data_IF_663136367689
#
_entry.id   IF_663136367689
#
_cell.length_a   1.000
_cell.length_b   1.000
_cell.length_c   1.000
_cell.angle_alpha   90.00
_cell.angle_beta   90.00
_cell.angle_gamma   90.00
#
_symmetry.space_group_name_H-M   'P 1'
#
loop_
_entity.id
_entity.type
_entity.pdbx_description
1 polymer ?
#
# COMPACT_ATOMS: atom_id res chain seq x y z
N UNK A 1 34.56 17.31 0.10
CA UNK A 1 33.88 16.26 0.55
C UNK A 1 32.91 15.76 0.34
N UNK A 2 32.87 14.48 0.57
CA UNK A 2 31.49 14.55 -0.01
C UNK A 2 30.33 14.75 0.48
N UNK A 3 29.09 15.62 0.14
CA UNK A 3 27.84 15.57 0.85
C UNK A 3 27.45 14.26 0.81
N UNK A 4 26.73 14.50 2.06
CA UNK A 4 26.16 13.34 2.29
C UNK A 4 24.30 13.48 1.60
N UNK A 5 24.44 12.48 0.96
CA UNK A 5 22.96 13.40 -0.09
C UNK A 5 21.83 13.00 0.93
N UNK A 6 20.90 14.10 1.14
CA UNK A 6 19.42 13.77 2.02
C UNK A 6 19.00 12.72 2.17
N UNK A 7 18.57 11.30 2.99
CA UNK A 7 17.79 10.86 2.90
C UNK A 7 16.82 10.54 2.56
N UNK A 8 16.14 11.63 2.15
CA UNK A 8 14.79 12.07 0.89
C UNK A 8 14.89 12.55 0.37
N UNK A 9 16.26 12.72 -0.70
CA UNK A 9 16.26 13.56 -2.17
C UNK A 9 15.35 12.17 -2.75
N UNK A 10 15.57 12.91 -4.06
CA UNK A 10 15.23 11.27 -4.78
C UNK A 10 15.87 10.47 -5.73
N UNK A 11 17.10 10.73 -4.94
CA UNK A 11 18.38 10.26 -5.90
C UNK A 11 18.78 9.34 -4.43
N UNK A 12 18.65 9.53 -3.54
CA UNK A 12 18.57 8.75 -2.35
C UNK A 12 18.27 6.81 -2.05
N UNK A 13 19.18 6.26 -1.82
CA UNK A 13 18.79 4.92 -2.02
C UNK A 13 17.28 4.31 -1.74
N UNK A 14 17.17 5.02 -0.05
CA UNK A 14 15.82 5.03 0.27
C UNK A 14 14.68 5.39 -0.70
N UNK A 15 14.52 6.28 -1.30
CA UNK A 15 13.57 6.68 -2.50
C UNK A 15 13.50 5.77 -3.39
N UNK A 16 14.68 5.81 -3.93
CA UNK A 16 14.82 4.49 -4.98
C UNK A 16 14.24 3.23 -4.65
N UNK A 17 14.47 2.74 -3.82
CA UNK A 17 14.28 1.17 -3.38
C UNK A 17 12.47 1.50 -3.05
N UNK A 18 11.93 2.59 -2.82
CA UNK A 18 10.04 2.43 -2.49
C UNK A 18 9.74 2.88 -4.04
N UNK A 19 10.36 3.41 -4.54
CA UNK A 19 10.24 3.51 -6.16
C UNK A 19 10.19 2.56 -6.90
N UNK A 20 11.02 0.93 -6.62
CA UNK A 20 11.24 -0.15 -7.41
C UNK A 20 10.19 -0.65 -6.81
N UNK A 21 9.53 -0.25 -5.46
CA UNK A 21 8.64 -1.46 -5.03
C UNK A 21 7.20 -0.91 -5.49
N UNK A 22 6.58 0.49 -5.46
CA UNK A 22 6.28 0.87 -6.38
C UNK A 22 5.32 0.68 -7.86
N UNK A 23 6.80 0.52 -8.14
CA UNK A 23 6.76 0.36 -10.19
C UNK A 23 6.07 -1.02 -10.18
N UNK A 24 6.69 -2.09 -9.45
CA UNK A 24 6.49 -3.87 -9.33
C UNK A 24 4.51 -3.57 -9.09
N UNK A 25 4.41 -2.88 -8.19
CA UNK A 25 2.48 -3.20 -7.27
C UNK A 25 1.63 -3.64 -8.91
N UNK A 26 1.46 -2.47 -10.21
CA UNK A 26 0.42 -2.94 -11.23
C UNK A 26 0.59 -4.65 -11.50
N UNK A 27 2.06 -4.60 -11.53
CA UNK A 27 2.02 -5.83 -12.13
C UNK A 27 1.13 -7.25 -10.87
N UNK A 28 1.60 -6.89 -9.97
CA UNK A 28 0.24 -7.88 -9.05
C UNK A 28 -0.83 -7.49 -8.95
N UNK A 29 -0.97 -6.78 -8.80
CA UNK A 29 -2.56 -6.03 -9.06
C UNK A 29 -3.28 -6.69 -10.37
N UNK A 30 -2.43 -6.36 -11.52
CA UNK A 30 -3.35 -7.50 -12.77
C UNK A 30 -3.48 -8.65 -12.94
N UNK A 31 -2.06 -9.34 -11.45
CA UNK A 31 -1.88 -10.92 -11.98
C UNK A 31 -3.19 -11.42 -10.48
N UNK A 32 -3.92 -10.41 -9.85
CA UNK A 32 -4.60 -10.75 -8.82
C UNK A 32 -6.09 -11.01 -9.40
N UNK A 33 -6.02 -9.45 -10.13
CA UNK A 33 -7.09 -9.27 -11.14
C UNK A 33 -7.64 -10.29 -11.71
N UNK A 34 -6.36 -10.63 -12.52
CA UNK A 34 -6.99 -12.06 -13.95
C UNK A 34 -7.45 -13.60 -13.02
N UNK A 35 -6.59 -13.71 -11.64
CA UNK A 35 -7.42 -14.91 -10.82
C UNK A 35 -8.33 -14.87 -10.63
N UNK A 36 -8.89 -13.55 -9.98
CA UNK A 36 -10.22 -13.46 -9.08
C UNK A 36 -11.35 -13.25 -10.39
N UNK A 37 -10.95 -12.39 -11.32
CA UNK A 37 -11.97 -11.65 -11.95
C UNK A 37 -12.31 -13.03 -13.46
N UNK A 38 -11.19 -12.99 -13.67
CA UNK A 38 -11.47 -13.86 -15.01
C UNK A 38 -10.98 -15.67 -14.96
N UNK A 39 -10.14 -15.96 -14.38
CA UNK A 39 -9.11 -17.34 -14.47
C UNK A 39 -9.56 -18.24 -12.53
N UNK A 40 -11.18 -18.17 -12.64
CA UNK A 40 -10.85 -18.58 -11.59
C UNK A 40 -10.09 -20.38 -11.68
N UNK A 41 -10.00 -21.15 -12.44
CA UNK A 41 -9.62 -22.16 -12.54
C UNK A 41 -7.65 -22.15 -13.00
N UNK A 42 -7.23 -20.91 -12.30
CA UNK A 42 -5.83 -20.91 -11.92
C UNK A 42 -5.21 -22.16 -11.04
N UNK A 43 -4.51 -22.55 -11.89
CA UNK A 43 -3.46 -23.61 -11.09
C UNK A 43 -3.06 -22.77 -9.50
N UNK A 44 -3.35 -23.98 -8.71
CA UNK A 44 -2.89 -23.82 -7.20
C UNK A 44 -1.06 -23.18 -7.15
N UNK A 45 -0.09 -23.96 -7.95
CA UNK A 45 0.73 -23.20 -8.18
C UNK A 45 0.91 -22.12 -8.84
N UNK A 46 0.38 -21.21 -9.32
CA UNK A 46 0.92 -20.48 -9.72
C UNK A 46 -0.19 -19.45 -9.03
N UNK A 47 -1.11 -19.35 -8.22
CA UNK A 47 -1.45 -19.03 -7.20
C UNK A 47 -0.76 -18.60 -6.15
N UNK A 48 0.13 -19.84 -5.49
CA UNK A 48 0.93 -20.01 -4.29
C UNK A 48 2.14 -19.08 -4.88
N UNK A 49 3.40 -19.11 -5.92
CA UNK A 49 4.24 -18.53 -6.42
C UNK A 49 3.65 -17.00 -6.11
N UNK A 50 2.45 -16.50 -6.64
CA UNK A 50 1.98 -15.45 -6.76
C UNK A 50 2.08 -14.70 -5.26
N UNK A 51 1.59 -15.50 -4.43
CA UNK A 51 1.50 -15.16 -3.04
C UNK A 51 3.06 -15.16 -2.37
N UNK A 52 4.36 -15.75 -2.60
CA UNK A 52 5.31 -15.72 -2.56
C UNK A 52 5.79 -14.40 -3.09
N UNK A 53 5.29 -13.87 -4.09
CA UNK A 53 5.96 -12.65 -4.71
C UNK A 53 5.30 -11.25 -4.42
N UNK A 54 4.35 -11.66 -3.54
CA UNK A 54 3.59 -10.97 -2.78
C UNK A 54 3.98 -10.49 -1.48
N UNK A 55 4.40 -12.03 -0.73
CA UNK A 55 4.88 -11.49 0.34
C UNK A 55 6.52 -11.22 -0.07
N UNK A 56 7.01 -11.57 -0.49
CA UNK A 56 8.53 -11.05 -0.98
C UNK A 56 7.81 -8.94 -1.16
N UNK A 57 7.54 -8.34 -2.00
CA UNK A 57 7.09 -7.15 -2.15
C UNK A 57 6.50 -6.71 -0.59
N UNK A 58 5.84 -6.89 0.31
CA UNK A 58 5.58 -6.50 1.56
C UNK A 58 6.56 -6.43 2.78
N UNK A 59 7.31 -7.63 2.47
CA UNK A 59 8.62 -7.37 3.40
C UNK A 59 9.20 -6.50 3.00
N UNK A 60 9.74 -6.19 1.60
CA UNK A 60 10.49 -4.84 0.97
C UNK A 60 9.57 -3.76 0.95
N UNK A 61 8.86 -3.42 1.49
CA UNK A 61 7.68 -2.22 1.60
C UNK A 61 7.74 -2.09 3.17
N UNK A 62 7.87 -3.12 3.84
CA UNK A 62 7.67 -3.27 5.62
C UNK A 62 9.38 -2.81 5.92
N UNK A 63 10.60 -3.44 5.64
CA UNK A 63 11.79 -3.13 5.80
C UNK A 63 12.19 -1.43 5.51
N UNK A 64 11.71 -0.92 4.37
CA UNK A 64 11.68 0.42 4.17
C UNK A 64 10.81 1.06 4.78
N UNK A 65 9.60 0.90 5.44
CA UNK A 65 8.82 1.79 6.56
C UNK A 65 9.75 1.63 7.76
N UNK A 66 10.63 0.65 8.12
CA UNK A 66 11.62 0.57 9.65
C UNK A 66 13.04 1.44 9.06
N UNK A 67 13.47 1.29 7.45
CA UNK A 67 13.95 2.09 7.36
C UNK A 67 13.16 3.78 7.50
N UNK A 68 12.64 3.94 7.24
CA UNK A 68 12.34 5.62 7.01
C UNK A 68 12.41 5.82 8.36
N UNK A 69 11.80 4.82 9.76
CA UNK A 69 11.62 5.44 10.78
C UNK A 69 12.54 5.64 11.51
N UNK A 70 13.75 5.08 11.50
CA UNK A 70 15.06 5.18 11.84
C UNK A 70 15.60 6.80 11.19
N UNK A 71 15.33 6.80 10.18
CA UNK A 71 15.99 8.01 9.58
C UNK A 71 15.08 9.23 9.92
N UNK A 72 13.88 8.95 9.89
CA UNK A 72 12.88 10.24 10.48
C UNK A 72 13.06 10.78 12.21
N UNK A 73 13.36 9.32 13.13
CA UNK A 73 13.36 10.10 14.55
C UNK A 73 14.96 11.17 14.46
N UNK A 74 16.17 10.62 13.48
CA UNK A 74 17.14 11.39 13.68
C UNK A 74 16.85 12.62 13.08
N UNK A 75 16.23 12.93 12.19
CA UNK A 75 16.11 14.17 11.80
C UNK A 75 14.96 15.11 12.57
N UNK A 76 13.76 14.76 13.31
CA UNK A 76 12.83 15.46 14.16
C UNK A 76 13.56 16.14 14.98
N UNK A 77 15.11 16.14 15.25
CA UNK A 77 15.99 16.77 15.97
C UNK A 77 16.77 17.87 16.12
N UNK A 78 16.97 18.04 14.16
CA UNK A 78 17.14 18.92 13.16
C UNK A 78 16.63 20.24 13.49
N UNK A 79 16.71 21.25 13.94
CA UNK A 79 16.17 22.64 14.57
C UNK A 79 16.10 23.30 12.75
N UNK A 80 16.97 22.94 11.22
CA UNK A 80 16.52 23.40 10.83
C UNK A 80 16.32 22.93 9.87
N UNK A 81 14.52 22.13 9.94
CA UNK A 81 14.49 21.39 8.57
C UNK A 81 13.36 22.69 7.71
N UNK A 82 13.30 22.32 6.60
CA UNK A 82 12.85 23.07 5.92
C UNK A 82 11.04 22.74 5.25
N UNK A 83 10.09 23.36 5.32
CA UNK A 83 8.86 22.99 4.99
C UNK A 83 9.27 22.33 3.54
N UNK A 84 9.68 22.15 2.86
CA UNK A 84 10.11 21.51 1.64
C UNK A 84 10.07 20.00 1.81
N UNK A 85 11.41 19.87 3.08
CA UNK A 85 11.53 18.55 2.96
C UNK A 85 10.70 17.45 3.88
N UNK A 86 9.76 18.20 4.58
CA UNK A 86 8.34 17.94 5.59
C UNK A 86 7.41 16.96 4.56
N UNK A 87 7.09 18.53 3.36
CA UNK A 87 6.59 17.63 2.39
C UNK A 87 6.88 16.24 1.44
N UNK A 88 8.41 16.07 1.71
CA UNK A 88 8.36 14.66 0.84
C UNK A 88 8.67 13.74 1.55
N UNK A 89 8.75 13.54 2.87
CA UNK A 89 8.85 13.05 3.90
C UNK A 89 6.90 11.93 4.03
N UNK A 90 6.52 13.68 4.19
CA UNK A 90 5.01 12.89 4.31
C UNK A 90 4.25 11.98 3.03
N UNK A 91 4.86 12.17 1.70
CA UNK A 91 4.82 12.08 0.32
C UNK A 91 5.43 10.60 0.38
N UNK A 92 6.47 10.67 0.57
CA UNK A 92 7.17 9.14 0.91
C UNK A 92 6.31 7.91 1.56
N UNK A 93 6.35 8.47 3.34
CA UNK A 93 5.23 7.65 3.66
C UNK A 93 3.63 7.48 3.12
N UNK A 94 3.24 8.46 2.50
CA UNK A 94 1.97 8.04 2.11
C UNK A 94 1.87 7.31 1.02
N UNK A 95 2.96 7.40 0.19
CA UNK A 95 3.45 5.68 -1.18
C UNK A 95 3.32 4.78 -0.64
N UNK A 96 4.54 4.66 1.01
CA UNK A 96 4.69 3.01 1.45
C UNK A 96 3.10 2.90 1.68
N UNK A 97 2.70 3.28 2.82
CA UNK A 97 1.29 2.96 3.26
C UNK A 97 -0.09 2.76 2.39
N UNK A 98 0.24 3.65 1.41
CA UNK A 98 -0.49 2.89 -0.23
C UNK A 98 -0.41 1.91 -0.12
N UNK A 99 1.39 1.42 -0.73
CA UNK A 99 1.89 0.12 -1.22
C UNK A 99 1.20 -0.58 -0.12
N UNK A 100 1.45 -0.93 1.10
CA UNK A 100 1.46 -1.65 2.24
C UNK A 100 -0.23 -2.22 2.34
N UNK A 101 -1.32 -0.94 1.73
CA UNK A 101 -2.67 -1.40 2.11
C UNK A 101 -2.83 -2.13 0.52
N UNK A 102 -2.53 -1.86 -0.28
CA UNK A 102 -3.24 -2.61 -1.62
C UNK A 102 -2.10 -4.14 -1.77
N UNK A 103 -1.20 -3.93 -1.08
CA UNK A 103 -0.14 -5.26 -1.07
C UNK A 103 -1.07 -5.99 0.01
N UNK A 104 -1.51 -5.95 0.62
CA UNK A 104 -2.28 -6.51 1.69
C UNK A 104 -3.53 -7.07 1.88
N UNK A 105 -4.47 -5.72 0.58
CA UNK A 105 -5.44 -6.48 0.27
C UNK A 105 -5.27 -7.85 -1.15
N UNK A 106 -4.36 -7.89 -1.47
CA UNK A 106 -3.91 -8.34 -2.49
C UNK A 106 -3.43 -9.88 -2.23
N UNK A 107 -2.93 -10.08 -0.65
CA UNK A 107 -2.37 -11.02 0.07
C UNK A 107 -3.91 -11.55 0.35
N UNK A 108 -4.42 -10.80 0.81
CA UNK A 108 -6.07 -11.21 1.46
C UNK A 108 -6.67 -11.94 0.07
N UNK A 109 -6.78 -11.14 -0.46
CA UNK A 109 -7.86 -11.55 -1.85
C UNK A 109 -7.36 -12.94 -2.22
N UNK A 110 -6.09 -13.35 -2.22
CA UNK A 110 -5.68 -14.86 -2.79
C UNK A 110 -5.72 -15.81 -1.63
N UNK A 111 -5.56 -15.53 -0.58
CA UNK A 111 -5.93 -16.60 0.29
C UNK A 111 -6.96 -15.90 1.70
N UNK A 112 -8.11 -15.58 1.59
CA UNK A 112 -9.42 -14.72 2.96
C UNK A 112 -9.04 -15.95 4.17
N UNK A 113 -8.39 -16.71 3.57
CA UNK A 113 -8.64 -17.66 4.77
C UNK A 113 -7.38 -17.42 6.40
N UNK A 114 -5.93 -17.28 5.11
CA UNK A 114 -4.98 -17.00 6.27
C UNK A 114 -5.13 -15.37 6.08
N UNK A 115 -5.40 -14.66 5.35
CA UNK A 115 -5.50 -13.11 4.92
C UNK A 115 -6.00 -12.39 6.48
N UNK A 116 -6.73 -13.02 7.04
CA UNK A 116 -7.74 -11.85 8.15
C UNK A 116 -6.18 -11.24 8.88
N UNK A 117 -5.20 -11.03 8.71
CA UNK A 117 -4.12 -10.20 9.74
C UNK A 117 -3.82 -9.20 8.65
N UNK A 118 -3.65 -9.42 7.31
CA UNK A 118 -3.07 -8.81 6.10
C UNK A 118 -4.65 -7.61 6.00
N UNK A 119 -5.90 -8.13 6.05
CA UNK A 119 -6.79 -7.20 6.33
C UNK A 119 -6.66 -6.34 7.39
N UNK A 120 -6.73 -6.45 8.60
CA UNK A 120 -6.74 -5.72 9.77
C UNK A 120 -5.30 -4.67 9.46
N UNK A 121 -4.36 -5.31 8.87
CA UNK A 121 -3.50 -4.05 8.92
C UNK A 121 -3.47 -3.23 7.98
N UNK A 122 -4.23 -3.59 6.75
CA UNK A 122 -4.47 -2.48 5.62
C UNK A 122 -5.66 -1.72 6.01
N UNK A 123 -6.52 -2.32 6.90
CA UNK A 123 -7.60 -1.25 7.79
C UNK A 123 -6.69 -0.11 9.01
N UNK A 124 -5.84 -0.58 9.16
CA UNK A 124 -5.20 0.35 10.38
C UNK A 124 -4.00 1.13 9.49
N UNK A 125 -3.80 0.76 8.20
CA UNK A 125 -2.50 1.77 7.53
C UNK A 125 -3.48 2.83 6.97
N UNK A 126 -4.78 2.36 6.80
CA UNK A 126 -5.89 3.34 5.82
C UNK A 126 -6.44 4.47 6.97
N UNK A 127 -6.64 4.11 8.16
CA UNK A 127 -6.38 5.20 9.47
C UNK A 127 -5.93 5.26 9.63
N UNK A 128 -3.91 5.16 8.74
CA UNK A 128 -3.26 6.54 9.52
C UNK A 128 -2.56 7.17 8.22
N UNK A 129 -3.07 6.84 7.09
CA UNK A 129 -3.11 7.30 6.03
C UNK A 129 -4.02 8.56 6.12
N UNK A 130 -5.21 8.84 6.68
CA UNK A 130 -5.66 9.88 6.72
C UNK A 130 -5.74 10.68 7.91
N UNK A 131 -5.35 9.97 8.75
CA UNK A 131 -4.44 10.98 10.23
C UNK A 131 -3.34 11.51 9.45
N UNK A 132 -2.41 11.04 8.34
CA UNK A 132 -1.12 11.66 7.83
C UNK A 132 -1.93 12.90 6.90
N UNK A 133 -3.20 12.72 6.33
CA UNK A 133 -3.62 14.18 5.04
C UNK A 133 -4.10 14.92 6.37
N UNK A 134 -4.66 14.83 7.25
CA UNK A 134 -4.98 15.74 8.61
C UNK A 134 -3.78 16.64 8.46
N UNK A 135 -2.64 16.09 8.89
CA UNK A 135 -1.64 16.40 9.30
C UNK A 135 -0.67 17.28 8.55
N UNK A 136 -0.36 16.80 7.31
CA UNK A 136 -0.08 17.23 6.02
C UNK A 136 -0.72 18.57 5.78
N UNK A 137 -2.37 18.26 5.30
CA UNK A 137 -2.57 19.26 4.25
C UNK A 137 -2.64 20.59 5.87
N UNK A 138 -2.50 20.75 6.60
CA UNK A 138 -2.31 21.77 7.55
C UNK A 138 -1.07 22.70 7.82
N UNK A 139 -0.18 21.95 6.73
CA UNK A 139 1.10 22.91 6.54
C UNK A 139 1.45 23.23 5.21
N UNK A 140 0.52 22.60 3.90
CA UNK A 140 1.01 22.91 2.43
C UNK A 140 0.06 22.23 1.41
N UNK A 141 -0.29 23.46 0.58
CA UNK A 141 -1.43 23.01 -0.70
C UNK A 141 -0.95 22.35 -2.02
N UNK A 142 0.62 21.83 -2.08
CA UNK A 142 1.07 20.57 -2.94
C UNK A 142 0.93 18.95 -2.22
N UNK A 143 0.66 18.85 -1.02
CA UNK A 143 0.60 17.91 0.00
C UNK A 143 -0.94 17.05 -0.97
N UNK A 144 -1.96 17.78 -1.08
CA UNK A 144 -3.20 17.73 -1.29
C UNK A 144 -3.49 16.93 -2.72
N UNK A 145 -2.82 17.71 -3.89
CA UNK A 145 -2.91 16.18 -4.62
C UNK A 145 -2.23 15.27 -4.91
N UNK A 146 -1.24 15.07 -4.27
CA UNK A 146 -0.55 13.99 -4.18
C UNK A 146 -1.04 12.98 -3.16
N UNK A 147 -1.72 13.16 -1.66
CA UNK A 147 -2.53 12.55 -0.81
C UNK A 147 -3.44 12.29 -1.88
N UNK A 148 -4.61 13.42 -2.19
CA UNK A 148 -5.92 13.02 -2.92
C UNK A 148 -5.90 11.57 -3.76
N UNK A 149 -4.61 11.13 -4.31
CA UNK A 149 -4.71 10.04 -5.06
C UNK A 149 -4.32 8.49 -3.59
N UNK A 150 -3.70 8.76 -2.73
CA UNK A 150 -3.28 7.93 -2.31
C UNK A 150 -4.90 7.67 -1.18
N UNK A 151 -5.48 8.75 -1.44
CA UNK A 151 -6.78 8.95 0.10
C UNK A 151 -8.14 7.72 -0.52
N UNK A 152 -7.99 8.21 -2.23
CA UNK A 152 -8.65 7.07 -2.26
C UNK A 152 -8.90 5.60 -2.25
N UNK A 153 -7.06 5.29 -2.15
CA UNK A 153 -7.17 3.40 -1.89
C UNK A 153 -7.57 3.60 -0.22
N UNK A 154 -7.39 4.56 0.37
CA UNK A 154 -7.67 4.56 1.96
C UNK A 154 -9.27 4.28 2.36
N UNK A 155 -9.95 5.76 1.32
CA UNK A 155 -11.35 5.79 1.94
C UNK A 155 -11.84 4.16 0.95
N UNK A 156 -11.76 3.93 -0.24
CA UNK A 156 -11.99 2.72 -0.84
C UNK A 156 -11.73 1.17 0.05
N UNK A 157 -10.67 0.99 0.94
CA UNK A 157 -10.36 0.14 1.82
C UNK A 157 -10.99 0.13 3.05
N UNK A 158 -11.15 1.19 3.42
CA UNK A 158 -12.13 1.52 4.89
C UNK A 158 -13.81 1.20 4.29
N UNK A 159 -14.39 1.81 3.14
CA UNK A 159 -15.68 1.22 3.06
C UNK A 159 -16.02 0.09 2.79
N UNK A 160 -14.96 -0.78 1.98
CA UNK A 160 -15.24 -2.16 1.97
C UNK A 160 -15.26 -2.67 3.40
N UNK A 161 -14.42 -2.37 4.28
CA UNK A 161 -13.95 -3.15 5.59
C UNK A 161 -14.75 -4.33 6.45
N UNK A 162 -16.15 -4.04 6.09
CA UNK A 162 -16.75 -5.23 6.60
C UNK A 162 -16.89 -6.34 5.63
N UNK A 163 -18.08 -6.29 4.43
CA UNK A 163 -17.55 -7.18 3.10
C UNK A 163 -16.72 -7.91 3.39
N UNK A 164 -15.18 -7.33 3.26
CA UNK A 164 -14.17 -8.05 3.13
C UNK A 164 -13.74 -9.41 4.14
N UNK A 165 -13.98 -8.25 5.52
CA UNK A 165 -13.87 -9.68 6.60
C UNK A 165 -15.17 -10.68 6.69
N UNK A 166 -16.03 -10.24 6.40
CA UNK A 166 -17.07 -11.43 6.19
C UNK A 166 -16.53 -12.61 5.27
N UNK A 167 -15.58 -12.48 4.50
CA UNK A 167 -15.09 -13.05 3.41
C UNK A 167 -13.85 -14.19 3.73
N UNK A 168 -13.73 -14.00 5.50
CA UNK A 168 -12.79 -14.91 6.12
C UNK A 168 -13.83 -16.05 6.61
N UNK A 169 -15.30 -15.72 6.74
CA UNK A 169 -15.89 -16.72 7.44
C UNK A 169 -16.64 -17.58 6.77
N UNK A 170 -17.21 -17.18 5.46
CA UNK A 170 -17.79 -17.62 4.40
C UNK A 170 -17.70 -18.34 2.74
N UNK A 171 -16.41 -17.97 3.10
CA UNK A 171 -15.66 -18.53 1.55
C UNK A 171 -15.23 -20.10 1.27
N UNK A 172 -15.84 -20.32 0.30
CA UNK A 172 -15.59 -22.03 0.20
C UNK A 172 -14.70 -22.50 -0.82
N UNK A 173 -13.60 -21.07 -1.21
CA UNK A 173 -12.99 -20.99 -2.38
C UNK A 173 -11.87 -20.93 -1.70
N UNK A 174 -10.77 -20.78 -2.63
CA UNK A 174 -9.19 -20.30 -2.60
C UNK A 174 -8.94 -18.97 -2.43
N UNK A 175 -9.75 -17.90 -2.89
CA UNK A 175 -9.85 -16.56 -3.43
C UNK A 175 -11.26 -15.89 -3.28
N UNK A 176 -10.98 -14.57 -2.37
CA UNK A 176 -11.83 -14.00 -2.54
C UNK A 176 -13.32 -13.81 -3.52
N UNK A 177 -14.54 -13.58 -3.37
CA UNK A 177 -15.66 -13.78 -4.15
C UNK A 177 -15.22 -12.28 -5.35
N UNK A 178 -15.11 -12.40 -6.46
CA UNK A 178 -14.63 -11.41 -7.64
C UNK A 178 -15.79 -9.98 -7.51
N UNK A 179 -17.14 -10.46 -6.82
CA UNK A 179 -18.00 -8.89 -6.67
C UNK A 179 -17.30 -8.39 -5.63
N UNK A 180 -16.95 -8.70 -4.51
CA UNK A 180 -16.21 -7.89 -3.34
C UNK A 180 -14.90 -7.29 -3.84
N UNK A 181 -14.31 -8.13 -4.41
CA UNK A 181 -12.82 -7.90 -5.20
C UNK A 181 -13.24 -6.33 -6.38
N UNK A 182 -14.32 -7.03 -7.04
CA UNK A 182 -14.55 -5.69 -7.97
C UNK A 182 -14.78 -4.07 -7.51
N UNK A 183 -15.58 -4.50 -6.41
CA UNK A 183 -16.49 -3.27 -5.79
C UNK A 183 -15.32 -2.32 -5.28
N UNK A 184 -14.27 -3.38 -4.72
CA UNK A 184 -13.67 -2.36 -3.80
C UNK A 184 -12.31 -1.27 -5.38
N UNK A 185 -11.99 -2.38 -6.43
CA UNK A 185 -11.35 -2.01 -7.18
C UNK A 185 -12.20 -0.72 -8.24
N UNK A 186 -13.05 -0.58 -8.14
CA UNK A 186 -14.18 0.25 -8.73
C UNK A 186 -14.06 2.03 -7.65
N UNK A 187 -13.88 1.69 -6.65
CA UNK A 187 -13.52 2.68 -5.70
C UNK A 187 -12.29 2.90 -5.12
N UNK A 188 -11.36 2.43 -5.94
CA UNK A 188 -9.90 3.13 -6.32
C UNK A 188 -10.00 3.75 -7.34
N UNK A 189 -10.60 3.46 -8.74
CA UNK A 189 -10.70 4.00 -9.58
C UNK A 189 -9.97 2.92 -10.72
N UNK A 190 -9.52 1.52 -10.76
CA UNK A 190 -9.04 0.60 -11.43
C UNK A 190 -10.70 -0.39 -11.99
N UNK A 191 -9.74 -0.57 -13.33
CA UNK A 191 -10.23 -1.34 -14.30
C UNK A 191 -9.93 -2.86 -14.02
N UNK A 192 -11.55 -3.91 -13.93
CA UNK A 192 -11.00 -5.07 -13.74
C UNK A 192 -11.22 -5.77 -14.76
N UNK A 193 -11.51 -5.33 -16.02
CA UNK A 193 -11.89 -5.25 -17.35
C UNK A 193 -11.02 -4.85 -18.85
#
# INVERSE_FOLDING_TARGET
>A
MATKDHPFSDRSDLVISLWSCICSLPKYLRRVTDIVCTSPNTSNLAICQLKLDLFRLYQSISQWHQEYQVHSWDNELHPSRSPADADKQFEALGFCFTCLIVTNRLIFALDPSAGATYEYEAQKLAADLVTIEQNALSVNGRAELFMALKMHVAKATRATAETWRECTTNTIGSTIPQSVFTEWCQLTGWKTY
#
